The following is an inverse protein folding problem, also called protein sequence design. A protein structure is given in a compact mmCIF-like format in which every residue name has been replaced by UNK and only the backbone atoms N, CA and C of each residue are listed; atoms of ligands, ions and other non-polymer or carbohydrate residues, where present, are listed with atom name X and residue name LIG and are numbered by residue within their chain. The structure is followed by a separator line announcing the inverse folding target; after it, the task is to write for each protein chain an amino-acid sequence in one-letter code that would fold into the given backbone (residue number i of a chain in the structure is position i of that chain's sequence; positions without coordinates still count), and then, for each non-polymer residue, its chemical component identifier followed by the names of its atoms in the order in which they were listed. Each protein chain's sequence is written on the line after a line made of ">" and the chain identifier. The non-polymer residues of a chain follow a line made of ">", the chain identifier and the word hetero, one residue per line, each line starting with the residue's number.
data_IF_257393348241
#
_entry.id   IF_257393348241
#
_cell.length_a   1.000
_cell.length_b   1.000
_cell.length_c   1.000
_cell.angle_alpha   90.00
_cell.angle_beta   90.00
_cell.angle_gamma   90.00
#
_symmetry.space_group_name_H-M   'P 1'
#
loop_
_entity.id
_entity.type
_entity.pdbx_description
1 polymer ?
#
# COMPACT_ATOMS: atom_id res chain seq x y z
N UNK A 1 12.86 -27.50 -3.44
CA UNK A 1 14.56 -27.45 -3.01
C UNK A 1 14.74 -26.61 -4.48
N UNK A 2 15.05 -25.67 -4.67
CA UNK A 2 14.70 -25.00 -5.79
C UNK A 2 16.50 -25.00 -6.70
N UNK A 3 16.19 -24.86 -7.54
CA UNK A 3 17.63 -24.93 -8.42
C UNK A 3 18.34 -23.61 -8.12
N UNK A 4 19.82 -23.93 -8.05
CA UNK A 4 20.59 -22.39 -7.58
C UNK A 4 21.03 -21.53 -8.65
N UNK A 5 20.38 -21.82 -10.08
CA UNK A 5 20.33 -21.20 -11.34
C UNK A 5 19.69 -20.18 -11.69
N UNK A 6 18.52 -20.08 -10.73
CA UNK A 6 17.61 -18.83 -10.95
C UNK A 6 17.66 -17.61 -10.12
N UNK A 7 18.93 -17.37 -9.50
CA UNK A 7 18.40 -16.29 -8.36
C UNK A 7 17.84 -14.82 -8.66
N UNK A 8 17.77 -15.12 -10.18
CA UNK A 8 17.14 -13.63 -10.52
C UNK A 8 15.98 -13.56 -10.49
N UNK A 9 14.70 -14.91 -10.50
CA UNK A 9 13.32 -15.02 -10.61
C UNK A 9 12.72 -14.26 -9.52
N UNK A 10 13.93 -14.23 -8.19
CA UNK A 10 13.41 -13.61 -7.13
C UNK A 10 12.82 -12.26 -6.53
N UNK A 11 13.75 -11.36 -7.50
CA UNK A 11 13.82 -9.79 -7.35
C UNK A 11 12.19 -9.24 -7.95
N UNK A 12 11.44 -8.28 -6.83
CA UNK A 12 10.26 -8.12 -6.86
C UNK A 12 10.57 -6.17 -6.11
N UNK A 13 9.69 -5.80 -7.14
CA UNK A 13 9.72 -4.12 -6.68
C UNK A 13 8.41 -4.42 -5.89
N UNK A 14 8.07 -3.17 -5.41
CA UNK A 14 6.77 -2.56 -4.13
C UNK A 14 6.40 -1.50 -5.25
N UNK A 15 5.34 -1.41 -5.53
CA UNK A 15 4.65 -0.36 -5.86
C UNK A 15 3.75 0.15 -5.21
N UNK A 16 3.17 1.31 -4.55
CA UNK A 16 2.34 1.93 -3.77
C UNK A 16 1.63 2.99 -4.73
N UNK A 17 0.12 3.12 -4.30
CA UNK A 17 -0.72 4.36 -4.57
C UNK A 17 -2.06 4.11 -4.06
N UNK A 18 -2.24 5.33 -3.81
CA UNK A 18 -3.47 5.93 -3.12
C UNK A 18 -4.94 6.32 -4.14
N UNK A 19 -5.64 4.88 -4.08
CA UNK A 19 -7.25 4.98 -4.88
C UNK A 19 -7.58 5.84 -4.11
N UNK A 20 -8.62 6.91 -5.05
CA UNK A 20 -9.82 7.62 -4.05
C UNK A 20 -10.96 6.69 -4.07
N UNK A 21 -11.78 6.43 -2.78
CA UNK A 21 -12.73 5.81 -2.73
C UNK A 21 -14.13 7.01 -2.38
N UNK A 22 -14.92 6.33 -3.60
CA UNK A 22 -16.41 7.10 -3.36
C UNK A 22 -17.11 6.82 -2.41
N UNK A 23 -17.74 7.83 -1.73
CA UNK A 23 -18.78 7.43 -0.47
C UNK A 23 -19.59 6.50 -1.21
N UNK A 24 -20.00 5.02 -0.27
CA UNK A 24 -20.81 4.32 -0.35
C UNK A 24 -20.33 3.16 -1.11
N UNK A 25 -19.33 2.97 -1.34
CA UNK A 25 -18.24 1.82 -1.99
C UNK A 25 -18.46 0.46 -1.47
N UNK A 26 -18.01 -0.40 -1.35
CA UNK A 26 -18.06 -1.79 -0.51
C UNK A 26 -17.19 -2.60 -0.87
N UNK A 27 -16.29 -2.62 0.09
CA UNK A 27 -14.71 -3.61 -0.29
C UNK A 27 -15.56 -4.44 0.37
N UNK A 28 -15.30 -6.15 -0.03
CA UNK A 28 -15.10 -7.65 0.14
C UNK A 28 -13.52 -7.53 1.16
N UNK A 29 -13.35 -7.66 2.14
CA UNK A 29 -12.53 -8.24 3.02
C UNK A 29 -12.09 -9.19 2.72
N UNK A 30 -12.96 -10.74 2.63
CA UNK A 30 -12.53 -12.06 2.18
C UNK A 30 -11.89 -12.03 0.83
N UNK A 31 -12.59 -11.60 -0.41
CA UNK A 31 -12.32 -12.06 -1.99
C UNK A 31 -11.41 -10.78 -1.95
N UNK A 32 -11.27 -9.66 -1.54
CA UNK A 32 -10.53 -8.05 -2.10
C UNK A 32 -11.33 -7.71 -2.93
N UNK A 33 -12.38 -7.46 -3.88
CA UNK A 33 -13.03 -7.80 -4.38
C UNK A 33 -13.83 -5.86 -4.38
N UNK A 34 -13.47 -5.12 -5.35
CA UNK A 34 -14.75 -3.89 -4.76
C UNK A 34 -15.96 -4.07 -5.33
N UNK A 35 -16.69 -4.20 -4.26
CA UNK A 35 -18.23 -5.35 -4.68
C UNK A 35 -19.37 -4.02 -4.94
N UNK A 36 -18.75 -2.68 -5.11
CA UNK A 36 -19.70 -1.55 -5.60
C UNK A 36 -20.53 -1.07 -4.65
N UNK A 37 -21.19 -0.11 -5.15
CA UNK A 37 -22.42 1.11 -4.05
C UNK A 37 -23.14 0.18 -3.07
N UNK A 38 -23.47 0.18 -1.90
CA UNK A 38 -24.98 -0.13 -1.47
C UNK A 38 -25.67 0.84 -2.03
N UNK A 39 -26.72 0.68 -3.46
CA UNK A 39 -27.99 1.24 -3.22
C UNK A 39 -29.13 0.64 -2.53
N UNK A 40 -28.88 1.13 -1.64
CA UNK A 40 -30.50 0.81 -1.36
C UNK A 40 -31.20 2.10 -1.56
N UNK A 41 -32.86 1.33 -1.98
CA UNK A 41 -33.82 2.26 -3.05
C UNK A 41 -34.22 3.69 -1.66
N UNK A 42 -34.66 4.76 -2.88
CA UNK A 42 -34.92 6.29 -2.37
C UNK A 42 -35.11 6.17 -0.75
N UNK A 43 -35.74 5.23 -0.22
CA UNK A 43 -36.57 4.92 0.71
C UNK A 43 -36.15 4.94 1.60
N UNK A 44 -34.61 3.50 1.78
CA UNK A 44 -33.18 3.16 2.51
C UNK A 44 -32.58 4.63 2.67
N UNK A 45 -32.60 4.89 1.21
CA UNK A 45 -30.99 7.10 1.24
C UNK A 45 -31.68 7.44 2.45
N UNK A 46 -32.95 7.53 2.05
CA UNK A 46 -33.89 8.74 2.82
C UNK A 46 -33.91 8.79 4.63
N UNK A 47 -33.98 7.25 4.32
CA UNK A 47 -33.94 6.75 6.05
C UNK A 47 -32.21 6.81 6.87
N UNK A 48 -31.74 6.66 5.88
CA UNK A 48 -29.83 7.11 6.24
C UNK A 48 -29.53 8.51 6.24
N UNK A 49 -29.79 9.19 5.25
CA UNK A 49 -30.02 10.71 5.58
C UNK A 49 -30.29 11.42 6.92
N UNK A 50 -31.44 10.88 7.00
CA UNK A 50 -32.32 10.92 8.34
C UNK A 50 -31.38 11.10 9.48
N UNK A 51 -30.93 9.38 9.36
CA UNK A 51 -30.23 8.55 10.74
C UNK A 51 -28.81 9.72 10.99
N UNK A 52 -28.04 10.30 9.66
CA UNK A 52 -27.16 11.13 9.77
C UNK A 52 -27.38 12.70 10.13
N UNK A 53 -28.09 12.65 10.03
CA UNK A 53 -28.72 14.09 10.44
C UNK A 53 -29.13 14.33 11.99
N UNK A 54 -29.53 12.88 12.48
CA UNK A 54 -29.96 12.94 14.12
C UNK A 54 -28.50 12.30 14.88
N UNK A 55 -27.18 12.14 13.64
CA UNK A 55 -26.04 11.88 14.49
C UNK A 55 -25.29 12.61 14.40
N UNK A 56 -25.39 14.36 14.73
CA UNK A 56 -24.75 15.69 14.29
C UNK A 56 -23.63 15.80 15.52
N UNK A 57 -23.35 14.32 16.08
CA UNK A 57 -21.96 14.72 17.08
C UNK A 57 -21.21 13.27 17.01
N UNK A 58 -21.48 12.33 15.75
CA UNK A 58 -20.46 11.49 15.51
C UNK A 58 -20.33 11.59 13.99
N UNK A 59 -19.48 12.17 13.34
CA UNK A 59 -18.82 11.88 12.35
C UNK A 59 -17.94 10.96 12.33
N UNK A 60 -18.71 9.31 12.09
CA UNK A 60 -18.12 8.11 11.58
C UNK A 60 -17.65 8.31 10.28
N UNK A 61 -16.49 8.99 9.93
CA UNK A 61 -15.71 9.15 8.91
C UNK A 61 -15.23 7.89 8.19
N UNK A 62 -15.92 8.19 6.89
CA UNK A 62 -15.87 7.19 6.03
C UNK A 62 -14.76 7.07 5.31
N UNK A 63 -13.87 5.65 5.34
CA UNK A 63 -12.39 5.81 4.58
C UNK A 63 -12.80 6.63 3.38
N UNK A 64 -12.17 7.72 2.49
CA UNK A 64 -11.56 8.06 1.72
C UNK A 64 -11.18 7.73 0.58
N UNK A 65 -10.02 6.47 1.10
CA UNK A 65 -9.39 6.47 0.21
C UNK A 65 -8.37 4.79 0.72
N UNK A 66 -8.43 4.56 -0.17
CA UNK A 66 -7.45 2.87 -0.42
C UNK A 66 -5.89 2.99 -0.61
N UNK A 67 -5.18 2.89 0.54
CA UNK A 67 -3.88 2.53 -0.10
C UNK A 67 -3.78 1.38 -0.36
N UNK A 68 -2.91 0.96 -1.53
CA UNK A 68 -2.89 -0.32 -2.26
C UNK A 68 -1.05 -0.48 -2.01
N UNK A 69 -0.58 -1.58 -1.73
CA UNK A 69 0.34 -2.28 -2.04
C UNK A 69 0.44 -3.68 -2.84
N UNK A 70 1.21 -3.34 -4.06
CA UNK A 70 1.57 -4.18 -4.85
C UNK A 70 2.87 -4.96 -5.41
N UNK A 71 2.88 -6.14 -5.63
CA UNK A 71 4.16 -6.42 -5.59
C UNK A 71 4.65 -6.98 -6.43
N UNK A 72 5.29 -6.99 -7.70
CA UNK A 72 5.66 -6.95 -9.40
C UNK A 72 6.81 -7.69 -9.21
N UNK A 73 6.96 -8.56 -9.83
CA UNK A 73 8.48 -9.17 -10.29
C UNK A 73 8.50 -8.80 -11.42
N UNK A 74 10.64 -8.72 -10.96
CA UNK A 74 11.36 -8.22 -12.50
C UNK A 74 11.59 -8.52 -13.74
N UNK A 75 11.40 -10.22 -13.54
CA UNK A 75 12.02 -10.99 -14.38
C UNK A 75 10.91 -11.87 -14.82
N UNK A 76 9.90 -12.11 -14.40
CA UNK A 76 8.67 -12.47 -14.57
C UNK A 76 7.34 -11.86 -14.84
N UNK A 77 6.30 -11.99 -15.35
CA UNK A 77 4.85 -11.33 -15.05
C UNK A 77 3.76 -11.41 -14.13
N UNK A 78 4.66 -12.03 -12.97
CA UNK A 78 4.40 -12.12 -11.39
C UNK A 78 3.89 -10.99 -10.72
N UNK A 79 2.56 -10.33 -10.34
CA UNK A 79 2.18 -9.62 -9.81
C UNK A 79 1.27 -9.80 -8.96
N UNK A 80 1.15 -9.54 -7.61
CA UNK A 80 -0.31 -9.55 -6.73
C UNK A 80 -0.29 -8.11 -5.51
N UNK A 81 -1.47 -8.04 -5.17
CA UNK A 81 -1.94 -7.20 -3.71
C UNK A 81 -1.35 -8.13 -3.17
N UNK A 82 -0.31 -7.26 -2.23
CA UNK A 82 0.31 -7.52 -1.25
C UNK A 82 -0.53 -7.15 0.16
N UNK A 83 -0.96 -5.93 0.10
CA UNK A 83 -1.91 -5.67 1.29
C UNK A 83 -2.97 -4.15 0.48
N UNK A 84 -4.04 -3.76 1.29
CA UNK A 84 -5.00 -2.94 1.36
C UNK A 84 -5.44 -2.20 2.57
N UNK A 85 -5.46 -0.86 3.11
CA UNK A 85 -5.56 0.00 3.85
C UNK A 85 -6.67 0.94 3.22
N UNK A 86 -7.89 0.99 4.21
CA UNK A 86 -8.81 2.01 4.15
C UNK A 86 -8.07 3.23 4.84
N UNK A 87 -8.14 4.54 4.29
CA UNK A 87 -7.67 5.24 5.09
C UNK A 87 -8.51 6.89 4.41
N UNK A 88 -8.83 7.53 5.76
CA UNK A 88 -9.16 9.26 5.38
C UNK A 88 -8.00 10.30 5.07
N UNK A 89 -6.69 9.73 4.89
CA UNK A 89 -5.88 10.61 4.84
C UNK A 89 -4.71 9.87 4.66
N UNK A 90 -3.30 9.90 4.17
CA UNK A 90 -1.99 9.20 4.35
C UNK A 90 -0.80 9.79 4.64
N UNK A 91 -0.40 9.84 5.35
CA UNK A 91 1.01 10.61 6.35
C UNK A 91 2.35 9.74 6.28
N UNK A 92 3.08 10.51 5.83
CA UNK A 92 4.60 9.85 5.82
C UNK A 92 4.84 8.90 7.04
N UNK A 93 4.56 9.01 7.84
CA UNK A 93 4.70 8.34 9.51
C UNK A 93 3.31 7.11 9.57
N UNK A 94 2.35 7.01 8.52
CA UNK A 94 1.63 5.77 8.52
C UNK A 94 2.55 5.01 7.41
N UNK A 95 3.12 5.78 6.47
CA UNK A 95 3.72 4.69 5.36
C UNK A 95 4.92 4.56 5.47
N UNK A 96 6.14 5.17 6.46
CA UNK A 96 6.88 4.15 6.68
C UNK A 96 7.06 2.83 7.34
N UNK A 97 5.97 2.41 8.27
CA UNK A 97 5.84 1.83 9.06
C UNK A 97 5.22 0.30 7.94
N UNK A 98 4.37 0.89 7.19
CA UNK A 98 3.91 -0.18 6.10
C UNK A 98 4.68 -0.63 5.73
N UNK A 99 5.38 -0.22 4.99
CA UNK A 99 6.41 -0.42 3.43
C UNK A 99 7.25 -0.80 4.34
N UNK A 100 8.40 -0.77 5.30
CA UNK A 100 8.95 -1.37 5.88
C UNK A 100 8.68 -3.07 7.05
N UNK A 101 7.64 -2.53 7.10
CA UNK A 101 6.80 -4.28 7.30
C UNK A 101 6.60 -4.92 6.11
N UNK A 102 6.04 -4.36 5.05
CA UNK A 102 6.07 -4.91 3.45
C UNK A 102 7.38 -5.98 3.48
N UNK A 103 8.80 -5.18 3.18
CA UNK A 103 9.84 -5.77 2.65
C UNK A 103 10.14 -6.60 3.66
N UNK A 104 9.45 -6.77 5.26
CA UNK A 104 10.36 -7.81 6.20
C UNK A 104 9.58 -8.76 5.46
N UNK A 105 8.23 -8.86 5.59
CA UNK A 105 7.26 -9.82 5.05
C UNK A 105 8.17 -10.54 4.06
N UNK A 106 8.26 -9.76 2.61
CA UNK A 106 9.01 -10.37 1.52
C UNK A 106 10.41 -10.80 1.87
N UNK A 107 11.26 -10.40 2.67
CA UNK A 107 12.64 -10.91 2.85
C UNK A 107 12.62 -12.34 3.70
N UNK A 108 11.68 -11.76 4.58
CA UNK A 108 12.58 -12.73 6.42
C UNK A 108 12.16 -13.91 6.34
N UNK A 109 10.82 -14.54 5.88
CA UNK A 109 10.53 -15.75 5.88
C UNK A 109 9.24 -16.56 5.22
N UNK A 110 8.50 -15.51 4.51
CA UNK A 110 7.25 -16.59 3.96
C UNK A 110 7.42 -16.58 1.87
N UNK A 111 8.54 -15.36 1.46
CA UNK A 111 8.15 -15.59 0.53
C UNK A 111 9.47 -15.33 -0.49
N UNK A 112 10.72 -15.69 0.58
CA UNK A 112 12.50 -15.35 -0.43
C UNK A 112 12.40 -14.50 -1.39
N UNK A 113 11.90 -13.47 -1.56
CA UNK A 113 11.15 -12.48 -2.10
C UNK A 113 12.38 -11.14 -2.26
N UNK A 114 13.35 -10.51 -2.99
CA UNK A 114 14.13 -9.75 -3.10
C UNK A 114 13.94 -8.67 -3.51
N UNK A 115 13.68 -8.03 -2.78
CA UNK A 115 13.41 -6.39 -2.65
C UNK A 115 14.30 -5.23 -3.69
N UNK A 116 14.40 -5.01 -4.44
CA UNK A 116 14.94 -4.28 -5.76
C UNK A 116 14.50 -2.87 -5.29
N UNK A 117 13.38 -2.10 -5.39
CA UNK A 117 12.61 -0.98 -6.29
C UNK A 117 11.72 -0.83 -5.36
N UNK A 118 11.30 0.29 -4.84
CA UNK A 118 9.66 0.80 -4.31
C UNK A 118 9.36 1.99 -5.88
N UNK A 119 8.25 1.89 -6.00
CA UNK A 119 7.49 2.95 -6.98
C UNK A 119 6.26 4.00 -6.21
N UNK A 120 6.19 5.24 -6.69
CA UNK A 120 5.25 5.61 -5.67
C UNK A 120 4.51 6.90 -6.88
N UNK A 121 3.66 7.21 -6.63
CA UNK A 121 3.04 8.82 -7.37
C UNK A 121 4.23 9.50 -6.42
N UNK A 122 4.25 10.78 -7.40
CA UNK A 122 4.77 12.33 -6.44
C UNK A 122 3.91 12.83 -5.33
N UNK A 123 3.09 12.08 -4.60
CA UNK A 123 2.48 12.96 -3.60
C UNK A 123 3.15 13.67 -2.71
N UNK A 124 2.57 14.41 -1.80
CA UNK A 124 3.37 14.94 -0.38
C UNK A 124 3.83 13.84 0.51
N UNK A 125 3.07 13.19 0.57
CA UNK A 125 3.69 11.95 1.59
C UNK A 125 4.35 11.45 1.18
N UNK A 126 4.33 10.89 0.05
CA UNK A 126 5.09 10.27 -0.69
C UNK A 126 6.81 10.82 -1.09
N UNK A 127 6.77 11.85 -1.11
CA UNK A 127 7.95 12.81 -1.14
C UNK A 127 9.03 12.81 0.16
N UNK A 128 8.12 13.10 1.36
CA UNK A 128 8.22 13.01 2.69
C UNK A 128 8.73 11.80 3.22
N UNK A 129 8.03 11.05 2.74
CA UNK A 129 8.62 9.14 3.08
C UNK A 129 9.72 8.83 2.50
N UNK A 130 10.07 9.31 1.31
CA UNK A 130 11.35 9.34 0.93
C UNK A 130 12.73 10.00 1.41
N UNK A 131 12.20 11.06 1.73
CA UNK A 131 13.35 12.10 2.18
C UNK A 131 13.68 11.43 3.30
N UNK A 132 12.72 10.81 4.34
CA UNK A 132 13.00 10.55 5.96
C UNK A 132 14.04 8.76 5.29
N UNK A 133 13.74 8.75 4.24
CA UNK A 133 14.66 7.25 4.34
C UNK A 133 16.09 7.42 3.55
N UNK A 134 16.51 9.06 2.95
CA UNK A 134 17.89 9.40 3.40
C UNK A 134 18.68 10.28 4.54
N UNK A 135 19.69 10.76 4.11
CA UNK A 135 20.62 11.53 4.53
C UNK A 135 20.62 12.55 4.18
N UNK A 136 20.52 13.73 5.22
CA UNK A 136 19.73 15.37 5.61
C UNK A 136 20.10 16.13 4.33
N UNK A 137 21.05 15.67 3.34
CA UNK A 137 21.10 16.70 2.14
C UNK A 137 21.76 16.36 0.94
N UNK A 138 21.07 15.11 0.15
CA UNK A 138 21.34 14.63 -0.58
C UNK A 138 20.15 14.15 -1.27
N UNK A 139 19.86 14.40 -2.62
CA UNK A 139 18.53 13.64 -3.55
C UNK A 139 18.69 12.06 -2.80
N UNK A 140 18.02 11.65 -2.66
CA UNK A 140 17.76 10.45 -2.06
C UNK A 140 17.00 9.02 -3.14
N UNK A 141 17.88 8.31 -3.87
CA UNK A 141 17.72 7.18 -5.06
C UNK A 141 17.70 6.29 -4.51
N UNK A 142 18.46 5.80 -3.09
CA UNK A 142 18.16 4.62 -2.54
C UNK A 142 17.99 4.68 -1.05
N UNK A 143 17.95 3.47 -0.41
CA UNK A 143 18.03 2.94 1.21
C UNK A 143 18.54 1.70 0.93
N UNK A 144 19.43 1.85 2.38
CA UNK A 144 19.53 0.02 2.53
C UNK A 144 19.09 -0.74 3.29
N UNK A 145 18.72 -1.92 2.56
CA UNK A 145 17.76 -3.07 3.48
C UNK A 145 18.55 -3.58 4.57
N UNK A 146 17.63 -3.18 5.67
CA UNK A 146 18.00 -3.55 7.15
C UNK A 146 18.01 -5.36 7.31
N UNK A 147 16.63 -5.80 6.37
CA UNK A 147 16.39 -7.06 6.68
C UNK A 147 17.05 -8.37 5.25
N UNK A 148 17.84 -7.36 4.66
CA UNK A 148 18.71 -8.38 3.44
C UNK A 148 19.87 -9.31 4.39
N UNK A 149 20.62 -10.18 4.31
CA UNK A 149 21.51 -10.46 4.43
C UNK A 149 22.65 -10.32 3.55
N UNK A 150 22.49 -9.76 2.12
CA UNK A 150 23.66 -9.81 1.49
C UNK A 150 24.15 -8.27 1.74
N UNK A 151 23.12 -6.98 2.48
CA UNK A 151 23.38 -5.30 2.89
C UNK A 151 22.74 -4.85 1.25
N UNK A 152 21.85 -5.51 0.54
CA UNK A 152 21.10 -4.82 -0.71
C UNK A 152 20.48 -3.45 -0.68
N UNK A 153 20.70 -2.75 -1.34
CA UNK A 153 20.05 -1.58 -2.16
C UNK A 153 18.89 -1.68 -2.49
N UNK A 154 17.88 -0.75 -1.95
CA UNK A 154 16.42 -0.65 -2.30
C UNK A 154 16.53 0.80 -3.32
N UNK A 155 15.81 0.95 -3.94
CA UNK A 155 16.23 1.99 -5.50
C UNK A 155 14.92 2.57 -5.35
N UNK A 156 14.96 3.73 -5.24
CA UNK A 156 13.56 4.68 -5.33
C UNK A 156 13.13 4.98 -7.18
N UNK A 157 11.70 4.75 -6.76
CA UNK A 157 11.56 4.88 -8.57
C UNK A 157 10.52 5.96 -9.11
#
# INVERSE_FOLDING_TARGET
>A
MYSTDDVWKNYVGILFDKIKIKSDLVYDKHTGELIGYCNLDKVGNQIMDMERSFKEGSSNDIAKYMLVLMVRDVATDLKFPLAGFATLSITADFLCPIIWKAIRILETSAAQLKVLFLTCDGASANRIFLNLQGQVNDFVYFTENPFSEDVRKIYFV
#
